data_IF_155261685757
#
_entry.id   IF_155261685757
#
_cell.length_a   1.000
_cell.length_b   1.000
_cell.length_c   1.000
_cell.angle_alpha   90.00
_cell.angle_beta   90.00
_cell.angle_gamma   90.00
#
_symmetry.space_group_name_H-M   'P 1'
#
loop_
_entity.id
_entity.type
_entity.pdbx_description
1 polymer ?
#
# COMPACT_ATOMS: atom_id res chain seq x y z
N UNK A 1 19.47 15.56 -18.34
CA UNK A 1 19.01 15.78 -19.76
C UNK A 1 18.04 14.56 -20.65
N UNK A 2 18.19 13.41 -20.06
CA UNK A 2 17.89 12.34 -20.33
C UNK A 2 16.74 11.40 -19.79
N UNK A 3 16.65 11.95 -19.01
CA UNK A 3 15.08 11.39 -17.82
C UNK A 3 13.56 12.39 -18.29
N UNK A 4 14.05 13.36 -18.38
CA UNK A 4 13.08 14.05 -19.46
C UNK A 4 12.41 13.72 -20.45
N UNK A 5 12.92 13.37 -21.43
CA UNK A 5 12.46 12.98 -22.49
C UNK A 5 11.56 11.26 -22.59
N UNK A 6 12.12 10.54 -21.76
CA UNK A 6 11.24 9.27 -21.14
C UNK A 6 9.84 9.60 -20.41
N UNK A 7 9.94 10.51 -19.97
CA UNK A 7 8.78 10.74 -18.97
C UNK A 7 7.84 11.44 -19.67
N UNK A 8 8.03 12.33 -20.91
CA UNK A 8 7.11 13.17 -22.09
C UNK A 8 6.40 11.76 -22.52
N UNK A 9 7.51 10.94 -23.59
CA UNK A 9 7.04 9.65 -23.88
C UNK A 9 6.06 8.99 -23.70
N UNK A 10 6.38 8.39 -22.08
CA UNK A 10 5.19 7.92 -21.09
C UNK A 10 3.82 8.48 -21.32
N UNK A 11 3.98 9.54 -20.71
CA UNK A 11 2.92 10.12 -20.81
C UNK A 11 2.01 10.65 -21.94
N UNK A 12 2.43 10.25 -22.96
CA UNK A 12 2.32 10.60 -24.70
C UNK A 12 1.13 9.81 -25.16
N UNK A 13 1.86 8.33 -24.59
CA UNK A 13 0.98 7.11 -25.05
C UNK A 13 -0.55 6.86 -24.20
N UNK A 14 -0.77 7.51 -23.12
CA UNK A 14 -2.06 7.64 -22.12
C UNK A 14 -3.04 8.97 -23.96
N UNK A 15 -2.21 9.56 -24.33
CA UNK A 15 -3.26 10.45 -24.67
C UNK A 15 -3.68 10.17 -26.33
N UNK A 16 -2.34 9.27 -26.86
CA UNK A 16 -2.57 8.75 -28.34
C UNK A 16 -3.11 7.30 -27.95
N UNK A 17 -3.30 6.87 -27.22
CA UNK A 17 -3.26 5.19 -27.12
C UNK A 17 -4.90 4.89 -26.41
N UNK A 18 -4.91 6.06 -25.59
CA UNK A 18 -6.14 5.74 -23.84
C UNK A 18 -5.46 4.51 -23.33
N UNK A 19 -4.14 4.27 -23.16
CA UNK A 19 -3.58 3.36 -22.11
C UNK A 19 -3.22 4.87 -20.74
N UNK A 20 -3.67 3.93 -19.71
CA UNK A 20 -4.12 4.46 -18.31
C UNK A 20 -2.22 4.16 -17.46
N UNK A 21 -1.62 4.63 -17.18
CA UNK A 21 -0.34 3.42 -16.78
C UNK A 21 -1.05 2.93 -15.36
N UNK A 22 -0.60 1.69 -15.35
CA UNK A 22 -1.05 0.48 -14.35
C UNK A 22 -0.48 1.13 -12.68
N UNK A 23 0.73 2.06 -12.76
CA UNK A 23 1.56 2.39 -11.66
C UNK A 23 1.62 4.12 -11.86
N UNK A 24 1.71 5.11 -10.56
CA UNK A 24 1.85 6.17 -11.17
C UNK A 24 3.59 6.59 -11.09
N UNK A 25 3.48 7.35 -11.51
CA UNK A 25 4.90 8.13 -11.47
C UNK A 25 5.61 8.65 -10.18
N UNK A 26 7.07 8.30 -10.24
CA UNK A 26 7.39 8.67 -8.95
C UNK A 26 8.66 9.30 -8.97
N UNK A 27 9.09 10.39 -8.19
CA UNK A 27 10.04 11.50 -7.86
C UNK A 27 11.21 10.47 -7.28
N UNK A 28 12.55 10.30 -7.42
CA UNK A 28 13.73 9.47 -7.07
C UNK A 28 13.07 8.19 -5.90
N UNK A 29 11.95 8.01 -6.57
CA UNK A 29 11.36 6.30 -5.43
C UNK A 29 10.51 7.10 -4.48
N UNK A 30 10.05 8.41 -4.64
CA UNK A 30 9.17 8.68 -3.58
C UNK A 30 7.65 9.01 -4.30
N UNK A 31 6.61 8.84 -4.04
CA UNK A 31 5.65 9.52 -3.97
C UNK A 31 4.66 10.08 -2.75
N UNK A 32 3.90 11.20 -3.52
CA UNK A 32 3.43 12.28 -2.64
C UNK A 32 1.89 11.88 -2.94
N UNK A 33 0.87 11.42 -1.74
CA UNK A 33 -0.28 11.76 -2.11
C UNK A 33 -1.23 13.03 -2.62
N UNK A 34 -1.55 12.91 -3.19
CA UNK A 34 -2.17 14.54 -3.78
C UNK A 34 -3.20 15.01 -2.54
N UNK A 35 -4.53 14.35 -2.49
CA UNK A 35 -5.35 14.75 -1.62
C UNK A 35 -5.30 14.72 -0.41
N UNK A 36 -3.92 13.98 0.67
CA UNK A 36 -3.18 14.04 2.04
C UNK A 36 -1.97 14.45 1.87
N UNK A 37 -1.09 14.78 0.99
CA UNK A 37 0.26 15.29 1.22
C UNK A 37 0.66 14.15 1.98
N UNK A 38 0.67 12.85 1.65
CA UNK A 38 1.29 11.48 2.54
C UNK A 38 2.13 11.16 1.78
N UNK A 39 3.38 10.81 2.20
CA UNK A 39 4.74 10.57 1.52
C UNK A 39 5.31 9.16 1.63
N UNK A 40 5.40 8.54 0.54
CA UNK A 40 5.78 7.16 0.72
C UNK A 40 6.93 6.72 -0.23
N UNK A 41 8.08 6.00 0.40
CA UNK A 41 8.79 5.70 -0.85
C UNK A 41 8.22 4.12 -1.26
N UNK A 42 9.03 3.65 -2.29
CA UNK A 42 8.48 2.00 -3.16
C UNK A 42 9.85 1.43 -2.20
N UNK A 43 9.44 0.64 -1.89
CA UNK A 43 10.58 -0.71 -1.27
C UNK A 43 11.55 -0.99 -2.32
N UNK A 44 12.84 -0.90 -2.02
CA UNK A 44 14.24 -1.52 -2.66
C UNK A 44 13.91 -3.23 -2.57
N UNK A 45 13.06 -3.81 -3.82
CA UNK A 45 12.88 -5.14 -4.34
C UNK A 45 14.38 -5.80 -4.42
N UNK A 46 14.83 -6.49 -4.11
CA UNK A 46 16.00 -7.09 -4.59
C UNK A 46 15.76 -7.84 -5.83
N UNK A 47 16.62 -8.34 -6.89
CA UNK A 47 16.16 -9.26 -8.07
C UNK A 47 15.19 -10.45 -7.72
N UNK A 48 15.58 -10.84 -6.55
CA UNK A 48 15.06 -12.29 -6.32
C UNK A 48 13.65 -12.07 -6.44
N UNK A 49 13.16 -10.91 -5.99
CA UNK A 49 11.72 -10.62 -5.68
C UNK A 49 10.89 -9.86 -6.20
N UNK A 50 11.23 -9.45 -7.48
CA UNK A 50 10.53 -8.49 -8.40
C UNK A 50 9.42 -9.61 -8.69
N UNK A 51 8.94 -10.79 -8.46
CA UNK A 51 7.48 -11.48 -8.73
C UNK A 51 6.93 -10.75 -7.75
N UNK A 52 6.71 -9.93 -6.67
CA UNK A 52 6.25 -9.50 -5.06
C UNK A 52 5.55 -8.10 -5.92
N UNK A 53 5.77 -7.37 -7.32
CA UNK A 53 5.25 -6.26 -7.29
C UNK A 53 4.78 -5.72 -6.35
N UNK A 54 6.04 -5.19 -5.91
CA UNK A 54 6.26 -4.10 -4.39
C UNK A 54 6.57 -2.66 -5.07
N UNK A 55 7.29 -2.99 -6.17
CA UNK A 55 8.00 -2.20 -7.02
C UNK A 55 7.41 -0.69 -7.45
N UNK A 56 5.85 -0.53 -7.35
CA UNK A 56 5.44 0.65 -7.35
C UNK A 56 4.19 0.84 -6.40
N UNK A 57 3.81 2.15 -7.22
CA UNK A 57 2.46 2.96 -6.27
C UNK A 57 1.72 2.41 -7.23
N UNK A 58 0.77 1.64 -7.36
CA UNK A 58 -0.19 0.70 -7.95
C UNK A 58 -1.68 2.14 -7.99
N UNK A 59 -1.72 2.10 -9.38
CA UNK A 59 -3.35 3.17 -9.40
C UNK A 59 -4.13 2.36 -8.35
N UNK A 60 -5.04 1.66 -8.28
CA UNK A 60 -5.55 0.71 -7.40
C UNK A 60 -5.52 1.21 -5.96
N UNK A 61 -4.09 1.44 -5.26
CA UNK A 61 -3.49 1.50 -4.11
C UNK A 61 -4.10 3.26 -3.94
N UNK A 62 -3.75 4.14 -5.13
CA UNK A 62 -4.29 5.58 -5.03
C UNK A 62 -6.19 5.65 -4.87
N UNK A 63 -6.62 5.14 -5.78
CA UNK A 63 -7.83 5.10 -5.67
C UNK A 63 -8.39 4.67 -4.37
N UNK A 64 -8.30 3.35 -3.93
CA UNK A 64 -8.38 3.32 -2.13
C UNK A 64 -8.24 4.40 -1.19
N UNK A 65 -7.03 5.09 -1.64
CA UNK A 65 -6.47 5.99 -0.69
C UNK A 65 -7.81 7.41 -0.57
N UNK A 66 -7.99 7.26 -1.57
CA UNK A 66 -9.37 8.43 -1.81
C UNK A 66 -10.70 7.98 -1.65
N UNK A 67 -10.78 6.82 -2.05
CA UNK A 67 -11.96 6.13 -1.23
C UNK A 67 -12.43 5.58 -0.16
N UNK A 68 -10.85 5.68 0.86
CA UNK A 68 -11.18 5.22 1.78
C UNK A 68 -12.69 4.81 2.47
N UNK A 69 -13.48 4.24 3.21
CA UNK A 69 -14.74 4.09 4.11
C UNK A 69 -14.77 4.61 5.26
N UNK A 70 -14.48 5.98 5.18
CA UNK A 70 -14.57 7.00 6.29
C UNK A 70 -15.39 7.41 7.23
N UNK A 71 -15.92 7.30 7.98
CA UNK A 71 -14.73 7.82 9.04
C UNK A 71 -14.17 6.20 9.35
N UNK A 72 -13.26 5.64 10.32
CA UNK A 72 -13.19 4.50 11.16
C UNK A 72 -13.81 4.28 12.36
N UNK A 73 -13.72 5.47 13.19
CA UNK A 73 -14.23 5.60 14.30
C UNK A 73 -14.35 4.69 15.32
N UNK A 74 -13.33 4.30 15.47
CA UNK A 74 -12.23 3.35 16.60
C UNK A 74 -12.11 1.68 15.73
N UNK A 75 -12.47 1.44 14.55
CA UNK A 75 -12.06 0.36 13.94
C UNK A 75 -10.75 -0.33 13.82
N UNK A 76 -10.59 -1.08 14.12
CA UNK A 76 -9.06 -1.88 13.63
C UNK A 76 -9.32 -2.36 12.08
N UNK A 77 -8.29 -1.52 11.38
CA UNK A 77 -8.24 -1.38 9.98
C UNK A 77 -6.48 -2.50 9.91
N UNK A 78 -6.69 -3.29 8.90
CA UNK A 78 -5.79 -4.37 8.10
C UNK A 78 -5.43 -3.72 6.66
N UNK A 79 -4.18 -2.98 6.22
CA UNK A 79 -4.13 -3.59 4.88
C UNK A 79 -3.55 -4.94 4.51
N UNK A 80 -3.66 -5.41 3.34
CA UNK A 80 -2.68 -6.84 2.85
C UNK A 80 -2.52 -6.39 1.57
N UNK A 81 -0.89 -7.01 1.19
CA UNK A 81 -0.05 -6.74 -0.10
C UNK A 81 0.01 -5.01 0.12
N UNK A 82 0.86 -4.57 1.42
CA UNK A 82 0.56 -3.14 1.35
C UNK A 82 1.62 -2.49 0.55
N UNK A 83 2.71 -3.04 0.61
CA UNK A 83 4.46 -3.01 -0.49
C UNK A 83 4.56 -1.64 -0.13
N UNK A 84 4.21 -0.15 -0.45
CA UNK A 84 4.74 0.83 -0.02
C UNK A 84 3.97 1.44 0.99
N UNK A 85 2.44 0.73 1.23
CA UNK A 85 1.59 1.32 2.42
C UNK A 85 0.45 2.47 2.37
N UNK A 86 -0.11 3.04 1.44
CA UNK A 86 -0.36 3.58 0.73
C UNK A 86 -2.03 3.70 1.33
N UNK A 87 -2.68 3.18 1.16
CA UNK A 87 -4.06 2.99 1.77
C UNK A 87 -3.68 3.09 3.22
N UNK A 88 -2.96 1.99 3.58
CA UNK A 88 -3.28 2.12 5.14
C UNK A 88 -2.77 3.25 5.99
N UNK A 89 -1.30 4.03 5.15
CA UNK A 89 -0.92 4.79 6.12
C UNK A 89 -1.80 6.26 6.08
N UNK A 90 -2.54 6.11 4.57
CA UNK A 90 -3.76 7.13 4.72
C UNK A 90 -4.65 7.19 5.46
N UNK A 91 -5.05 6.07 5.59
CA UNK A 91 -5.97 5.63 7.09
C UNK A 91 -5.64 6.19 8.14
N UNK A 92 -4.37 5.86 8.75
CA UNK A 92 -4.38 5.96 10.04
C UNK A 92 -3.76 8.07 10.28
N UNK A 93 -3.26 8.71 9.00
CA UNK A 93 -2.74 9.79 9.42
C UNK A 93 -3.53 10.71 8.15
N UNK A 94 -4.22 10.46 7.58
CA UNK A 94 -4.59 11.24 6.19
C UNK A 94 -5.86 12.63 6.84
N UNK A 95 -6.27 11.67 7.25
CA UNK A 95 -7.31 12.46 7.99
C UNK A 95 -7.42 12.24 10.02
N UNK A 96 -7.62 13.65 10.62
CA UNK A 96 -7.17 13.41 11.45
C UNK A 96 -8.84 13.53 12.38
N UNK A 97 -9.99 13.11 11.72
CA UNK A 97 -11.60 12.53 12.16
C UNK A 97 -11.60 11.64 11.75
N UNK A 98 -10.93 11.24 10.81
CA UNK A 98 -10.97 9.16 10.39
C UNK A 98 -11.07 8.56 11.79
N UNK A 99 -10.25 9.16 12.94
CA UNK A 99 -9.86 8.44 14.18
C UNK A 99 -10.42 6.66 14.20
N UNK A 100 -9.25 5.63 13.71
CA UNK A 100 -9.03 4.37 13.43
C UNK A 100 -8.71 3.87 14.98
N UNK A 101 -9.42 2.63 15.09
CA UNK A 101 -8.68 2.19 16.19
C UNK A 101 -7.15 1.83 16.75
N UNK A 102 -7.16 0.80 15.49
CA UNK A 102 -5.49 0.45 14.95
C UNK A 102 -5.55 0.40 13.56
N UNK A 103 -4.17 -0.17 13.00
CA UNK A 103 -4.03 0.31 11.33
C UNK A 103 -2.77 -0.97 11.64
N UNK A 104 -3.18 -2.22 10.83
CA UNK A 104 -1.54 -3.31 10.74
C UNK A 104 -1.48 -3.24 9.06
N UNK A 105 -0.38 -2.94 8.39
CA UNK A 105 0.11 -2.93 7.50
C UNK A 105 0.83 -4.28 7.23
N UNK A 106 0.44 -5.21 6.49
CA UNK A 106 0.79 -6.32 6.34
C UNK A 106 1.07 -6.79 4.58
N UNK A 107 2.52 -7.24 4.73
CA UNK A 107 2.60 -7.93 3.27
C UNK A 107 3.80 -8.99 3.63
N UNK A 108 4.73 -9.34 2.22
CA UNK A 108 5.31 -10.94 2.37
C UNK A 108 6.07 -10.94 3.59
N UNK A 109 6.52 -11.65 4.02
CA UNK A 109 8.19 -11.74 5.14
C UNK A 109 9.16 -11.58 4.48
N UNK A 110 8.99 -10.47 3.59
CA UNK A 110 10.53 -9.87 3.29
C UNK A 110 10.85 -8.59 4.01
N UNK A 111 12.24 -8.96 4.49
CA UNK A 111 12.85 -7.63 5.26
C UNK A 111 13.02 -5.91 5.15
N UNK A 112 13.05 -6.29 3.83
CA UNK A 112 13.40 -5.38 2.32
C UNK A 112 11.95 -3.96 2.71
N UNK A 113 11.23 -5.26 2.27
CA UNK A 113 9.27 -4.59 2.24
C UNK A 113 8.77 -4.09 3.70
N UNK A 114 9.39 -4.97 4.81
CA UNK A 114 8.70 -4.32 5.87
C UNK A 114 9.62 -3.52 6.67
N UNK A 115 10.91 -3.37 6.10
CA UNK A 115 11.32 -2.12 6.82
C UNK A 115 11.08 -0.78 6.03
N UNK A 116 10.81 -1.27 5.06
CA UNK A 116 9.91 0.40 4.25
C UNK A 116 8.99 0.79 4.56
N UNK A 117 7.93 -0.14 5.13
CA UNK A 117 7.05 -0.32 5.19
C UNK A 117 7.10 0.71 6.85
N UNK A 118 8.07 0.64 7.89
CA UNK A 118 8.94 1.07 8.96
C UNK A 118 8.50 2.26 9.00
N UNK A 119 9.70 2.47 7.56
CA UNK A 119 10.03 3.83 7.41
C UNK A 119 8.76 4.77 7.18
N UNK A 120 8.16 4.44 5.88
CA UNK A 120 7.05 4.84 5.34
C UNK A 120 6.07 5.67 6.83
N UNK A 121 5.82 4.28 7.61
CA UNK A 121 4.80 4.84 8.60
C UNK A 121 5.48 6.23 9.58
N UNK A 122 6.90 5.82 10.06
CA UNK A 122 7.49 6.47 10.51
C UNK A 122 7.51 8.56 10.14
N UNK A 123 7.80 7.99 8.68
CA UNK A 123 7.77 9.81 8.34
C UNK A 123 6.90 10.38 8.13
N UNK A 124 5.21 9.51 8.28
CA UNK A 124 3.91 10.62 8.03
C UNK A 124 3.30 10.65 9.58
N UNK A 125 3.95 9.72 10.56
CA UNK A 125 3.19 9.60 12.09
C UNK A 125 2.87 10.88 12.47
N UNK A 126 4.07 12.14 12.28
CA UNK A 126 4.05 13.15 12.98
C UNK A 126 3.80 13.42 14.61
N UNK A 127 2.56 13.98 15.03
CA UNK A 127 2.49 14.26 16.32
C UNK A 127 0.79 13.08 16.70
N UNK A 128 0.41 12.16 15.70
CA UNK A 128 -0.30 11.53 15.73
C UNK A 128 -0.46 10.16 16.84
N UNK A 129 -1.39 10.00 17.28
CA UNK A 129 -1.44 8.78 18.56
C UNK A 129 -2.05 7.38 17.76
N UNK A 130 -2.31 7.20 16.37
CA UNK A 130 -2.86 6.28 16.47
C UNK A 130 -1.61 5.30 16.19
N UNK A 131 -1.71 4.08 16.31
CA UNK A 131 -1.36 2.83 16.62
C UNK A 131 -1.23 1.95 14.88
N UNK A 132 -0.07 2.22 14.52
CA UNK A 132 -0.06 1.49 13.24
C UNK A 132 1.24 0.46 13.53
N UNK A 133 1.16 -0.81 13.36
CA UNK A 133 1.95 -1.95 13.37
C UNK A 133 2.14 -2.20 11.54
N UNK A 134 3.66 -2.66 12.00
CA UNK A 134 3.91 -4.06 10.49
C UNK A 134 4.44 -5.15 11.28
N UNK A 135 3.61 -5.90 9.71
CA UNK A 135 3.59 -7.71 9.97
C UNK A 135 3.90 -8.10 8.88
N UNK A 136 4.68 -8.87 8.70
CA UNK A 136 4.89 -10.05 7.51
C UNK A 136 4.18 -11.09 7.75
N UNK A 137 3.17 -10.92 6.09
CA UNK A 137 2.32 -11.99 6.24
C UNK A 137 2.21 -12.41 4.80
N UNK A 138 2.57 -13.59 4.49
CA UNK A 138 2.52 -14.49 3.09
C UNK A 138 0.64 -14.88 3.13
N UNK A 139 0.09 -14.55 2.23
CA UNK A 139 -1.43 -15.11 1.94
C UNK A 139 -1.64 -16.69 2.33
N UNK A 140 -2.52 -16.83 2.82
CA UNK A 140 -2.44 -18.46 3.28
C UNK A 140 -2.14 -19.15 4.22
N UNK A 141 -1.45 -18.32 4.96
CA UNK A 141 -0.22 -18.63 6.32
C UNK A 141 -0.97 -18.42 7.03
N UNK A 142 -0.69 -19.37 8.29
CA UNK A 142 -1.33 -18.96 9.73
C UNK A 142 -0.22 -18.44 10.40
N UNK A 143 0.81 -17.79 10.32
CA UNK A 143 1.35 -17.19 11.07
C UNK A 143 0.97 -15.42 10.77
N UNK A 144 1.78 -14.76 11.41
CA UNK A 144 1.85 -12.97 11.13
C UNK A 144 0.53 -12.36 11.46
N UNK A 145 -0.57 -12.64 11.33
CA UNK A 145 -1.76 -11.74 11.89
C UNK A 145 -2.71 -12.94 13.00
N UNK A 146 -2.78 -12.04 14.54
CA UNK A 146 -3.12 -13.15 15.41
C UNK A 146 -4.73 -12.15 15.58
N UNK A 147 -4.74 -10.68 15.46
CA UNK A 147 -5.71 -9.58 15.46
C UNK A 147 -7.13 -10.16 14.66
N UNK A 148 -8.11 -9.16 14.98
CA UNK A 148 -9.07 -9.28 14.48
C UNK A 148 -9.24 -8.22 13.63
N UNK A 149 -10.00 -7.74 12.58
CA UNK A 149 -10.00 -6.48 11.64
C UNK A 149 -11.56 -6.16 11.60
N UNK A 150 -11.77 -4.98 11.62
CA UNK A 150 -13.07 -4.53 11.07
C UNK A 150 -13.36 -4.05 9.98
N UNK A 151 -11.91 -3.59 9.07
CA UNK A 151 -11.82 -3.60 7.91
C UNK A 151 -10.64 -3.87 7.38
N UNK A 152 -11.13 -4.40 6.19
CA UNK A 152 -9.25 -5.18 5.05
C UNK A 152 -9.53 -4.28 4.04
N UNK A 153 -8.38 -3.57 3.37
CA UNK A 153 -7.98 -2.91 2.70
C UNK A 153 -6.98 -3.49 1.89
N UNK A 154 -7.51 -3.90 0.39
CA UNK A 154 -6.61 -4.82 -0.46
C UNK A 154 -6.57 -4.32 -1.91
N UNK A 155 -5.80 -2.84 -1.97
CA UNK A 155 -5.77 -2.95 -3.44
C UNK A 155 -4.58 -3.38 -4.30
N UNK A 156 -5.34 -3.41 -5.58
CA UNK A 156 -4.95 -4.33 -6.61
C UNK A 156 -4.35 -5.97 -5.98
N UNK A 157 -5.29 -6.89 -5.58
CA UNK A 157 -4.85 -7.82 -4.58
C UNK A 157 -5.18 -9.17 -5.71
N UNK A 158 -5.47 -9.05 -6.72
CA UNK A 158 -6.20 -10.08 -8.00
C UNK A 158 -5.74 -11.03 -8.80
N UNK A 159 -4.45 -9.78 -9.51
CA UNK A 159 -4.05 -10.02 -10.57
C UNK A 159 -2.76 -11.36 -10.67
N UNK A 160 -2.46 -12.13 -9.42
CA UNK A 160 -2.18 -13.61 -9.42
C UNK A 160 -3.43 -14.34 -9.19
N UNK A 161 -3.69 -15.09 -10.44
CA UNK A 161 -4.38 -15.83 -10.35
C UNK A 161 -4.32 -17.52 -9.28
N UNK A 162 -3.41 -17.64 -9.22
CA UNK A 162 -2.86 -19.00 -8.44
C UNK A 162 -2.71 -18.66 -6.79
N UNK A 163 -2.75 -17.17 -6.61
CA UNK A 163 -2.89 -17.02 -4.82
C UNK A 163 -4.13 -16.47 -4.76
N UNK A 164 -5.36 -16.44 -5.38
CA UNK A 164 -6.73 -16.22 -4.78
C UNK A 164 -7.19 -17.53 -4.15
N UNK A 165 -7.08 -18.31 -3.83
CA UNK A 165 -7.19 -19.35 -2.70
C UNK A 165 -6.59 -18.92 -1.23
N UNK A 166 -5.53 -18.72 -1.69
CA UNK A 166 -4.42 -18.02 -0.58
C UNK A 166 -5.02 -17.02 0.04
N UNK A 167 -5.00 -16.03 -0.60
CA UNK A 167 -6.13 -14.61 -0.10
C UNK A 167 -7.53 -15.08 0.68
N UNK A 168 -8.42 -16.19 -0.44
CA UNK A 168 -9.57 -15.81 0.47
C UNK A 168 -9.26 -17.23 1.72
N UNK A 169 -8.39 -17.60 1.95
CA UNK A 169 -7.70 -18.27 3.27
C UNK A 169 -7.40 -17.04 4.17
N UNK A 170 -6.84 -16.44 4.09
CA UNK A 170 -6.43 -14.92 4.71
C UNK A 170 -7.47 -14.70 4.88
N UNK A 171 -8.69 -14.14 4.21
CA UNK A 171 -10.15 -13.37 4.60
C UNK A 171 -10.73 -14.13 5.37
N UNK A 172 -10.85 -15.58 4.83
CA UNK A 172 -12.12 -16.24 5.33
C UNK A 172 -12.07 -17.07 6.83
N UNK A 173 -10.96 -16.83 7.46
CA UNK A 173 -10.25 -17.60 8.72
C UNK A 173 -10.65 -16.59 9.98
N UNK A 174 -11.21 -15.92 10.22
CA UNK A 174 -11.44 -14.49 10.61
C UNK A 174 -13.07 -13.83 10.99
#
# INVERSE_FOLDING_TARGET
MAEDSFEIFTSGLGVVFGEVPVTVGTTHGMYIHESTGIKIKIPDTESENWALQADGVWQAAVYMADHLPRPFKGKKVLELGAAAGLPGIVSAFGDADDEPGAVVLSDYPDKGILARLEENVEANRRTSRVVVKVEGHAWGSADGLRDKFDVVLAADVLWMEHMHEALCKTLGER
#
